data_IF_694394890503
#
_entry.id   IF_694394890503
#
_cell.length_a   1.000
_cell.length_b   1.000
_cell.length_c   1.000
_cell.angle_alpha   90.00
_cell.angle_beta   90.00
_cell.angle_gamma   90.00
#
_symmetry.space_group_name_H-M   'P 1'
#
loop_
_entity.id
_entity.type
_entity.pdbx_description
1 polymer ?
#
# COMPACT_ATOMS: atom_id res chain seq x y z
N UNK A 1 -24.95 -0.72 -7.22
CA UNK A 1 -24.48 -1.67 -7.46
C UNK A 1 -24.58 -2.13 -6.68
N UNK A 2 -24.71 -2.10 -6.72
CA UNK A 2 -24.20 -3.01 -6.77
C UNK A 2 -23.73 -3.83 -6.64
N UNK A 3 -24.40 -4.01 -6.43
CA UNK A 3 -23.76 -4.70 -6.54
C UNK A 3 -24.09 -5.49 -6.00
N UNK A 4 -24.49 -5.43 -6.48
CA UNK A 4 -24.05 -5.80 -5.64
C UNK A 4 -24.60 -6.30 -5.18
N UNK A 5 -24.76 -6.84 -5.30
CA UNK A 5 -24.40 -7.27 -4.95
C UNK A 5 -25.30 -8.42 -4.49
N UNK A 6 -25.74 -8.26 -5.26
CA UNK A 6 -25.70 -8.89 -4.80
C UNK A 6 -25.47 -9.49 -4.51
N UNK A 7 -25.73 -9.68 -4.46
CA UNK A 7 -26.10 -10.35 -4.15
C UNK A 7 -25.87 -10.84 -3.78
N UNK A 8 -26.27 -11.28 -3.68
CA UNK A 8 -26.24 -11.48 -3.61
C UNK A 8 -25.89 -12.51 -3.09
N UNK A 9 -26.56 -12.55 -3.10
CA UNK A 9 -25.99 -13.46 -2.92
C UNK A 9 -25.67 -14.82 -2.68
N UNK A 10 -26.32 -14.61 -2.82
CA UNK A 10 -25.79 -14.55 -1.90
C UNK A 10 -25.06 -15.00 -1.44
N UNK A 11 -25.85 -15.65 -1.13
CA UNK A 11 -24.57 -15.94 -0.79
C UNK A 11 -24.01 -15.91 -0.54
N UNK A 12 -24.33 -16.58 -0.60
CA UNK A 12 -23.66 -16.59 -0.01
C UNK A 12 -22.51 -17.03 0.28
N UNK A 13 -22.25 -16.92 0.53
CA UNK A 13 -21.88 -17.17 0.67
C UNK A 13 -21.17 -16.55 1.27
N UNK A 14 -21.39 -16.37 0.90
CA UNK A 14 -21.26 -16.04 1.55
C UNK A 14 -20.37 -15.91 2.01
N UNK A 15 -19.80 -15.84 2.51
CA UNK A 15 -19.03 -16.15 2.96
C UNK A 15 -18.34 -15.76 3.30
N UNK A 16 -18.86 -15.85 2.86
CA UNK A 16 -17.72 -15.44 2.36
C UNK A 16 -16.54 -14.65 2.99
N UNK A 17 -15.56 -15.24 2.75
CA UNK A 17 -14.70 -14.77 3.27
C UNK A 17 -14.69 -13.00 2.90
N UNK A 18 -14.82 -11.64 4.32
CA UNK A 18 -15.04 -10.74 3.07
C UNK A 18 -13.45 -10.18 2.68
N UNK A 19 -13.29 -10.05 1.48
CA UNK A 19 -12.76 -9.28 1.18
C UNK A 19 -12.95 -8.00 1.78
N UNK A 20 -12.01 -7.07 1.86
CA UNK A 20 -11.98 -6.16 2.23
C UNK A 20 -12.22 -4.69 1.77
N UNK A 21 -12.83 -4.10 1.48
CA UNK A 21 -12.97 -2.99 -0.16
C UNK A 21 -13.56 -1.70 0.96
N UNK A 22 -12.59 -0.63 -0.05
CA UNK A 22 -13.09 0.68 0.83
C UNK A 22 -14.72 0.63 0.03
N UNK A 23 -15.32 1.81 1.41
CA UNK A 23 -16.55 2.17 1.08
C UNK A 23 -16.94 3.32 0.30
N UNK A 24 -17.78 3.69 -0.29
CA UNK A 24 -18.16 4.63 -0.97
C UNK A 24 -17.79 6.39 -0.51
N UNK A 25 -18.03 5.84 0.82
CA UNK A 25 -17.90 7.18 2.47
C UNK A 25 -16.24 7.86 2.33
N UNK A 26 -15.49 6.51 2.02
CA UNK A 26 -14.07 6.49 2.10
C UNK A 26 -13.39 7.11 0.58
N UNK A 27 -14.48 6.70 -0.41
CA UNK A 27 -14.05 7.05 -1.85
C UNK A 27 -14.07 8.80 -1.77
N UNK A 28 -15.35 9.01 -1.19
CA UNK A 28 -15.80 10.47 -1.03
C UNK A 28 -15.16 11.36 -0.46
N UNK A 29 -14.34 10.91 1.06
CA UNK A 29 -13.70 11.82 1.69
C UNK A 29 -11.90 11.60 1.15
N UNK A 30 -11.40 10.60 0.25
CA UNK A 30 -10.71 11.14 -0.59
C UNK A 30 -10.27 11.59 -1.40
N UNK A 31 -12.03 11.92 -2.60
CA UNK A 31 -11.56 12.87 -3.71
C UNK A 31 -11.75 14.46 -2.80
N UNK A 32 -12.69 14.42 -1.34
CA UNK A 32 -12.69 15.91 -0.91
C UNK A 32 -11.70 16.32 -0.54
N UNK A 33 -10.53 15.25 -0.04
CA UNK A 33 -8.88 15.47 0.57
C UNK A 33 -7.78 15.58 -0.24
N UNK A 34 -7.47 14.57 -2.09
CA UNK A 34 -6.94 14.73 -2.40
C UNK A 34 -7.33 14.95 -3.98
N UNK A 35 -8.64 15.23 -4.49
CA UNK A 35 -9.17 15.23 -5.56
C UNK A 35 -8.99 16.75 -6.51
N UNK A 36 -8.60 17.58 -5.57
CA UNK A 36 -7.96 18.82 -6.20
C UNK A 36 -6.74 18.40 -7.21
N UNK A 37 -5.75 17.87 -7.25
CA UNK A 37 -4.53 17.27 -7.84
C UNK A 37 -4.67 15.60 -8.16
N UNK A 38 -5.88 14.96 -7.73
CA UNK A 38 -5.81 13.57 -8.19
C UNK A 38 -6.92 12.97 -8.79
N UNK A 39 -6.91 12.43 -9.87
CA UNK A 39 -8.33 11.30 -10.13
C UNK A 39 -8.45 10.60 -9.38
N UNK A 40 -9.68 10.70 -8.66
CA UNK A 40 -9.65 9.35 -7.52
C UNK A 40 -10.50 8.54 -8.04
N UNK A 41 -10.81 6.93 -7.91
CA UNK A 41 -11.74 6.23 -8.23
C UNK A 41 -11.28 4.66 -8.15
N UNK A 42 -13.10 3.90 -7.84
CA UNK A 42 -12.58 2.87 -7.46
C UNK A 42 -12.02 2.06 -8.19
N UNK A 43 -11.31 0.86 -8.40
CA UNK A 43 -10.89 -0.56 -9.27
C UNK A 43 -11.54 -1.47 -9.24
N UNK A 44 -11.82 -2.45 -10.08
CA UNK A 44 -12.35 -3.63 -10.16
C UNK A 44 -11.92 -4.46 -9.21
N UNK A 45 -10.99 -4.34 -8.30
CA UNK A 45 -10.77 -5.05 -7.27
C UNK A 45 -11.08 -4.57 -6.04
N UNK A 46 -11.44 -3.24 -6.04
CA UNK A 46 -12.39 -2.30 -4.48
C UNK A 46 -11.77 -1.53 -4.20
N UNK A 47 -10.40 -1.24 -4.51
CA UNK A 47 -9.21 -0.92 -3.79
C UNK A 47 -9.59 0.91 -4.68
N UNK A 48 -8.79 1.75 -3.59
CA UNK A 48 -9.19 3.23 -4.90
C UNK A 48 -7.87 3.50 -4.77
N UNK A 49 -7.90 3.99 -6.25
CA UNK A 49 -6.50 4.37 -7.28
C UNK A 49 -6.45 5.54 -7.61
N UNK A 50 -5.57 6.25 -7.14
CA UNK A 50 -5.29 7.56 -7.48
C UNK A 50 -4.15 7.71 -8.51
N UNK A 51 -5.04 8.83 -9.75
CA UNK A 51 -4.11 9.24 -10.87
C UNK A 51 -3.99 10.93 -11.02
N UNK A 52 -2.03 11.29 -10.96
CA UNK A 52 -2.10 12.74 -11.17
C UNK A 52 -2.90 13.28 -12.10
N UNK A 53 -3.64 13.99 -11.66
CA UNK A 53 -4.29 15.30 -13.07
C UNK A 53 -3.12 15.66 -13.74
N UNK A 54 -1.92 15.94 -13.11
CA UNK A 54 -0.94 16.66 -14.16
C UNK A 54 0.39 15.90 -12.82
N UNK A 55 1.07 15.32 -14.39
CA UNK A 55 2.40 14.12 -13.46
C UNK A 55 3.63 15.33 -13.47
N UNK A 56 4.21 15.27 -12.49
CA UNK A 56 4.90 15.55 -11.79
C UNK A 56 6.52 14.92 -11.99
N UNK A 57 6.50 13.15 -12.00
CA UNK A 57 7.26 12.86 -12.06
C UNK A 57 6.93 11.66 -13.26
N UNK A 58 7.49 11.81 -14.32
CA UNK A 58 6.80 10.55 -15.38
C UNK A 58 6.83 9.54 -15.22
N UNK A 59 7.77 8.94 -14.03
CA UNK A 59 7.62 7.37 -13.81
C UNK A 59 6.91 7.08 -12.81
N UNK A 60 6.44 8.41 -12.19
CA UNK A 60 5.09 7.94 -11.67
C UNK A 60 3.57 7.69 -11.67
N UNK A 61 3.12 6.76 -11.57
CA UNK A 61 1.67 6.32 -12.21
C UNK A 61 0.81 6.15 -11.88
N UNK A 62 0.79 5.93 -10.58
CA UNK A 62 -0.87 5.92 -9.86
C UNK A 62 -0.29 5.36 -8.66
N UNK A 63 -0.62 5.24 -7.70
CA UNK A 63 -0.51 5.18 -6.23
C UNK A 63 -2.40 4.69 -6.00
N UNK A 64 -2.14 3.04 -4.88
CA UNK A 64 -3.12 2.45 -5.32
C UNK A 64 -3.77 2.04 -3.20
N UNK A 65 -4.32 2.22 -2.79
CA UNK A 65 -4.93 2.13 -1.35
C UNK A 65 -5.65 0.35 -1.88
N UNK A 66 -4.95 0.28 -0.15
CA UNK A 66 -5.52 -1.44 0.00
C UNK A 66 -5.25 -1.72 1.71
N UNK A 67 -5.92 -2.64 2.41
CA UNK A 67 -6.30 -2.65 3.43
C UNK A 67 -5.81 -3.83 3.63
N UNK A 68 -4.76 -4.22 4.77
CA UNK A 68 -4.18 -5.46 4.80
C UNK A 68 -5.32 -6.38 5.62
N UNK A 69 -4.49 -7.75 6.03
CA UNK A 69 -5.11 -8.46 6.61
C UNK A 69 -5.55 -8.23 8.01
N UNK A 70 -4.28 -6.97 8.57
CA UNK A 70 -5.01 -6.73 10.05
C UNK A 70 -5.48 -5.43 10.18
N UNK A 71 -6.21 -5.03 8.52
CA UNK A 71 -7.32 -3.91 9.00
C UNK A 71 -6.70 -2.53 8.95
N UNK A 72 -5.22 -2.33 7.89
CA UNK A 72 -4.34 -1.21 8.04
C UNK A 72 -4.29 -1.09 7.11
N UNK A 73 -4.15 0.41 6.85
CA UNK A 73 -4.57 1.48 5.53
C UNK A 73 -2.74 1.30 4.87
N UNK A 74 -2.82 0.78 3.84
CA UNK A 74 -1.35 1.02 3.14
C UNK A 74 -1.52 1.44 1.65
N UNK A 75 -0.75 1.77 1.63
CA UNK A 75 -0.97 2.43 -0.36
C UNK A 75 0.43 1.98 -1.41
N UNK A 76 0.36 1.52 -2.32
CA UNK A 76 1.49 0.73 -3.67
C UNK A 76 1.71 2.21 -4.63
N UNK A 77 2.81 2.57 -4.58
CA UNK A 77 3.36 3.61 -5.83
C UNK A 77 3.37 2.60 -7.07
N UNK A 78 3.06 2.85 -8.22
CA UNK A 78 3.17 2.09 -9.12
C UNK A 78 3.73 3.20 -10.34
N UNK A 79 5.02 3.26 -10.32
CA UNK A 79 6.36 3.72 -10.92
C UNK A 79 6.81 2.73 -12.45
N UNK A 80 7.73 3.08 -13.39
CA UNK A 80 7.69 2.77 -14.20
C UNK A 80 9.23 2.88 -13.91
N UNK A 81 10.39 1.62 -14.44
CA UNK A 81 11.85 1.46 -13.92
C UNK A 81 12.42 2.01 -15.23
N UNK A 82 13.66 1.83 -15.42
CA UNK A 82 13.95 2.65 -16.64
C UNK A 82 14.09 1.57 -17.70
N UNK A 83 13.84 0.72 -17.65
CA UNK A 83 13.66 -0.31 -18.95
C UNK A 83 11.84 -0.21 -19.57
N UNK A 84 11.22 0.62 -18.45
CA UNK A 84 9.68 0.73 -18.86
C UNK A 84 8.62 -0.41 -18.48
N UNK A 85 9.12 -1.02 -17.54
CA UNK A 85 8.48 -2.51 -16.81
C UNK A 85 7.81 -1.30 -15.52
N UNK A 86 6.48 -2.02 -15.16
CA UNK A 86 5.85 -1.43 -14.13
C UNK A 86 6.60 -1.67 -13.05
N UNK A 87 6.55 -0.98 -11.88
CA UNK A 87 6.87 -1.94 -10.29
C UNK A 87 6.19 -1.23 -9.10
N UNK A 88 5.68 -1.96 -8.22
CA UNK A 88 4.74 -1.52 -7.42
C UNK A 88 5.42 -1.41 -6.04
N UNK A 89 5.42 -0.08 -4.77
CA UNK A 89 6.44 -0.03 -4.01
C UNK A 89 5.49 0.36 -2.96
N UNK A 90 5.44 -0.58 -2.17
CA UNK A 90 4.63 -0.26 -0.86
C UNK A 90 5.12 1.26 -0.28
N UNK A 91 4.47 2.06 0.23
CA UNK A 91 4.70 3.61 1.27
C UNK A 91 4.07 3.12 2.74
N UNK A 92 4.31 3.81 3.81
CA UNK A 92 4.17 3.83 4.80
C UNK A 92 4.66 2.83 5.44
N UNK A 93 5.71 2.10 5.57
CA UNK A 93 6.30 0.81 5.73
C UNK A 93 6.98 1.42 7.09
N UNK A 94 6.71 0.07 7.72
CA UNK A 94 7.08 0.01 9.18
C UNK A 94 8.54 -0.70 9.02
N UNK A 95 9.77 -0.30 10.18
CA UNK A 95 10.63 -1.62 9.78
C UNK A 95 11.15 -1.54 11.28
N UNK A 96 11.45 -3.13 11.67
CA UNK A 96 11.91 -3.32 12.69
C UNK A 96 13.26 -3.77 12.52
N UNK A 97 14.01 -4.06 13.54
CA UNK A 97 15.17 -5.10 13.77
C UNK A 97 14.83 -6.50 13.47
N UNK A 98 15.88 -7.42 13.46
CA UNK A 98 15.54 -8.84 13.17
C UNK A 98 17.31 -9.28 12.72
N UNK A 99 17.66 -10.52 13.60
CA UNK A 99 18.75 -11.06 13.19
C UNK A 99 18.95 -11.90 11.98
N UNK A 100 20.23 -11.64 11.59
CA UNK A 100 20.68 -12.48 10.12
C UNK A 100 21.75 -13.58 10.75
N UNK A 101 21.91 -14.77 10.10
CA UNK A 101 23.04 -15.53 9.97
C UNK A 101 23.88 -15.63 8.81
N UNK A 102 24.95 -14.90 8.67
CA UNK A 102 26.40 -15.65 7.45
C UNK A 102 27.38 -16.54 8.47
N UNK A 103 27.66 -17.33 7.35
CA UNK A 103 28.50 -18.30 7.19
C UNK A 103 29.83 -18.26 7.42
N UNK A 104 31.05 -18.38 8.02
CA UNK A 104 32.12 -18.06 7.85
C UNK A 104 32.86 -19.30 8.11
N UNK A 105 34.31 -19.45 7.42
CA UNK A 105 35.56 -20.75 7.51
C UNK A 105 35.52 -20.54 8.66
N UNK A 106 35.77 -21.55 9.98
CA UNK A 106 36.78 -21.19 11.09
C UNK A 106 38.04 -21.96 10.97
N UNK A 107 38.83 -22.11 11.98
CA UNK A 107 40.27 -22.11 12.02
C UNK A 107 40.06 -23.72 11.43
N UNK A 108 39.29 -24.31 12.29
CA UNK A 108 39.53 -25.82 11.68
C UNK A 108 38.55 -26.49 10.10
N UNK A 109 38.44 -25.55 9.79
CA UNK A 109 37.79 -25.99 8.28
C UNK A 109 36.35 -26.35 8.37
N UNK A 110 36.02 -25.77 9.77
CA UNK A 110 34.43 -25.63 9.52
C UNK A 110 33.31 -24.62 9.91
N UNK A 111 32.53 -24.52 9.25
CA UNK A 111 31.74 -23.26 8.79
C UNK A 111 31.59 -22.50 10.21
N UNK A 112 31.38 -21.66 10.55
CA UNK A 112 31.01 -20.86 12.13
C UNK A 112 30.01 -19.72 11.29
N UNK A 113 28.74 -20.11 12.50
CA UNK A 113 27.49 -18.95 12.24
C UNK A 113 28.15 -17.73 12.86
N UNK A 114 27.76 -16.76 12.04
CA UNK A 114 28.06 -15.20 12.41
C UNK A 114 26.80 -14.43 12.31
N UNK A 115 25.69 -13.97 13.52
CA UNK A 115 25.17 -13.30 13.78
C UNK A 115 24.99 -11.92 13.37
N UNK A 116 24.35 -10.88 12.86
CA UNK A 116 24.27 -9.70 12.44
C UNK A 116 22.64 -9.06 12.50
N UNK A 117 22.95 -7.83 13.24
CA UNK A 117 21.56 -7.64 13.10
C UNK A 117 21.37 -6.51 11.44
N UNK A 118 20.13 -6.68 10.92
CA UNK A 118 19.77 -6.73 9.87
C UNK A 118 18.13 -5.30 10.21
N UNK A 119 17.66 -4.50 9.51
CA UNK A 119 16.28 -4.50 9.48
C UNK A 119 15.48 -4.47 8.32
N UNK A 120 14.39 -5.37 8.79
CA UNK A 120 13.51 -5.72 7.66
C UNK A 120 12.70 -5.17 7.74
N UNK A 121 11.40 -5.43 7.12
CA UNK A 121 9.84 -4.36 6.74
C UNK A 121 9.02 -5.26 8.04
N UNK A 122 8.01 -4.66 8.63
CA UNK A 122 7.42 -4.73 9.57
C UNK A 122 6.19 -4.92 8.58
N UNK A 123 5.63 -5.90 8.14
CA UNK A 123 4.54 -5.91 7.50
C UNK A 123 3.30 -5.56 8.53
N UNK A 124 3.53 -6.66 9.75
CA UNK A 124 2.48 -6.68 10.45
C UNK A 124 1.80 -5.59 11.05
N UNK A 125 3.04 -4.94 11.23
CA UNK A 125 2.48 -3.17 12.17
C UNK A 125 2.67 -1.97 10.97
N UNK A 126 3.08 -2.23 9.59
CA UNK A 126 2.66 -1.57 8.32
C UNK A 126 1.23 -1.19 8.30
N UNK A 127 1.34 0.37 7.86
CA UNK A 127 0.08 1.00 7.16
C UNK A 127 -0.05 1.93 8.92
N UNK A 128 -1.29 2.38 8.48
CA UNK A 128 -2.30 3.37 9.16
C UNK A 128 -3.43 2.82 10.45
N UNK A 129 -3.45 2.72 10.99
CA UNK A 129 -5.02 2.41 11.99
C UNK A 129 -6.02 2.76 11.62
N UNK A 130 -6.04 3.88 11.39
CA UNK A 130 -7.80 4.34 10.93
C UNK A 130 -7.50 5.17 9.23
N UNK A 131 -8.28 5.25 8.75
CA UNK A 131 -8.71 6.18 7.28
C UNK A 131 -8.31 7.27 6.87
N UNK A 132 -8.83 7.85 8.58
CA UNK A 132 -8.18 9.65 8.63
C UNK A 132 -7.14 9.75 8.87
N UNK A 133 -6.53 9.21 9.49
CA UNK A 133 -4.68 8.97 9.36
C UNK A 133 -4.08 8.68 8.28
N UNK A 134 -4.61 7.70 7.31
CA UNK A 134 -3.78 6.78 6.25
C UNK A 134 -4.21 8.48 5.53
N UNK A 135 -5.12 9.44 5.31
CA UNK A 135 -5.51 10.51 4.32
C UNK A 135 -4.31 11.69 4.46
N UNK A 136 -4.17 11.74 6.17
CA UNK A 136 -3.10 12.59 6.73
C UNK A 136 -2.23 12.09 6.35
N UNK A 137 -1.65 11.12 6.16
CA UNK A 137 -0.51 10.61 5.71
C UNK A 137 -0.33 10.39 4.33
N UNK A 138 -1.08 10.15 3.76
CA UNK A 138 -1.36 10.51 2.30
C UNK A 138 -0.88 11.86 1.43
N UNK A 139 -2.00 12.77 2.33
CA UNK A 139 -1.73 14.11 1.95
C UNK A 139 -0.28 15.15 1.84
N UNK A 140 0.25 14.62 2.80
CA UNK A 140 1.04 14.94 3.61
C UNK A 140 2.24 14.34 2.79
N UNK A 141 2.27 13.01 2.22
CA UNK A 141 3.28 12.26 1.02
C UNK A 141 3.26 13.28 0.03
N UNK A 142 2.16 13.61 -0.31
CA UNK A 142 1.80 13.61 -1.84
C UNK A 142 2.37 15.25 -2.15
N UNK A 143 2.11 16.04 -1.39
CA UNK A 143 2.41 17.40 -0.76
C UNK A 143 3.93 17.54 -1.02
N UNK A 144 4.78 16.83 -0.60
CA UNK A 144 5.62 16.92 -0.35
C UNK A 144 7.04 16.26 -1.80
N UNK A 145 5.96 15.33 -2.28
CA UNK A 145 6.18 15.34 -3.55
C UNK A 145 5.77 16.33 -4.92
N UNK A 146 5.29 17.75 -3.95
CA UNK A 146 4.92 18.77 -5.09
C UNK A 146 3.65 18.71 -5.83
N UNK A 147 2.71 18.36 -5.42
CA UNK A 147 1.30 18.10 -5.56
C UNK A 147 0.45 19.00 -4.39
N UNK A 148 -0.66 19.82 -5.10
CA UNK A 148 -1.04 21.19 -3.64
C UNK A 148 -2.58 20.09 -3.54
N UNK A 149 -2.74 20.47 -2.53
CA UNK A 149 -4.30 19.98 -2.13
C UNK A 149 -5.10 21.12 -1.29
#
# INVERSE_FOLDING_TARGET
>A
MNYIYNVINNNLNKNKIMEKHFTEAQLNETIKVLGNSMDVRINRAGNINLEPKNTLDPRTISWTFYINTNGKFFARATKLTHSGCEMRYPINLKWKRSTSVYYTLGENGKSKPVEYEVKVRDWENSGSDTFEEFLDYMKNYLTKLGYDF
#
